data_IF_868659134854
#
_entry.id   IF_868659134854
#
_cell.length_a   1.000
_cell.length_b   1.000
_cell.length_c   1.000
_cell.angle_alpha   90.00
_cell.angle_beta   90.00
_cell.angle_gamma   90.00
#
_symmetry.space_group_name_H-M   'P 1'
#
loop_
_entity.id
_entity.type
_entity.pdbx_description
1 polymer ?
#
# COMPACT_ATOMS: atom_id res chain seq x y z
N UNK A 1 27.38 -10.12 9.56
CA UNK A 1 26.69 -9.13 8.46
C UNK A 1 25.78 -10.28 7.98
N UNK A 2 24.61 -10.07 8.30
CA UNK A 2 23.11 -11.09 7.92
C UNK A 2 23.86 -10.80 6.45
N UNK A 3 22.98 -11.76 5.60
CA UNK A 3 23.34 -11.52 3.94
C UNK A 3 21.70 -11.05 3.77
N UNK A 4 21.62 -10.42 3.30
CA UNK A 4 19.87 -9.89 2.97
C UNK A 4 20.01 -10.90 1.44
N UNK A 5 18.37 -11.57 1.30
CA UNK A 5 18.18 -11.66 0.19
C UNK A 5 18.44 -10.47 -1.59
N UNK A 6 18.63 -9.72 -1.27
CA UNK A 6 18.86 -8.81 -1.72
C UNK A 6 19.87 -8.49 -2.15
N UNK A 7 21.23 -8.47 -1.29
CA UNK A 7 22.85 -9.10 -1.75
C UNK A 7 23.02 -9.86 -2.60
N UNK A 8 22.06 -11.14 -2.55
CA UNK A 8 21.86 -12.43 -3.09
C UNK A 8 21.48 -12.45 -4.44
N UNK A 9 20.76 -11.47 -4.93
CA UNK A 9 20.03 -11.88 -6.19
C UNK A 9 20.50 -9.98 -7.06
N UNK A 10 19.82 -10.59 -8.07
CA UNK A 10 20.28 -9.30 -9.31
C UNK A 10 19.62 -7.82 -9.16
N UNK A 11 20.00 -7.21 -8.48
CA UNK A 11 19.17 -5.20 -8.22
C UNK A 11 17.98 -5.47 -9.05
N UNK A 12 17.94 -5.95 -10.16
CA UNK A 12 16.59 -5.16 -10.74
C UNK A 12 15.25 -6.53 -10.54
N UNK A 13 16.01 -7.41 -10.63
CA UNK A 13 14.72 -8.57 -9.45
C UNK A 13 13.99 -7.78 -8.26
N UNK A 14 14.78 -7.37 -7.61
CA UNK A 14 14.56 -7.00 -6.27
C UNK A 14 14.12 -5.67 -6.28
N UNK A 15 14.18 -4.35 -7.00
CA UNK A 15 13.11 -3.52 -7.61
C UNK A 15 11.82 -3.99 -8.85
N UNK A 16 11.71 -4.95 -9.21
CA UNK A 16 10.55 -5.62 -9.89
C UNK A 16 9.71 -6.42 -8.65
N UNK A 17 10.32 -6.58 -7.78
CA UNK A 17 9.69 -6.94 -7.07
C UNK A 17 8.36 -6.46 -5.78
N UNK A 18 9.89 -5.39 -5.55
CA UNK A 18 9.12 -4.18 -4.74
C UNK A 18 7.71 -3.05 -5.68
N UNK A 19 8.51 -3.09 -6.80
CA UNK A 19 7.06 -2.70 -7.93
C UNK A 19 6.04 -3.49 -7.86
N UNK A 20 6.21 -4.74 -7.61
CA UNK A 20 4.47 -5.61 -8.03
C UNK A 20 4.31 -5.07 -6.55
N UNK A 21 5.15 -5.93 -5.47
CA UNK A 21 4.27 -5.42 -3.78
C UNK A 21 3.57 -3.83 -3.98
N UNK A 22 4.13 -3.27 -4.40
CA UNK A 22 3.41 -1.74 -4.34
C UNK A 22 2.09 -1.28 -5.29
N UNK A 23 1.89 -2.41 -6.24
CA UNK A 23 0.77 -2.36 -6.89
C UNK A 23 -0.21 -3.41 -6.44
N UNK A 24 0.21 -4.19 -5.95
CA UNK A 24 -0.47 -5.23 -5.12
C UNK A 24 -1.29 -4.65 -3.95
N UNK A 25 -0.02 -3.99 -2.67
CA UNK A 25 -0.61 -3.07 -2.13
C UNK A 25 -1.46 -1.60 -2.27
N UNK A 26 -0.97 -1.53 -3.43
CA UNK A 26 -2.20 -0.32 -3.90
C UNK A 26 -3.64 -0.82 -3.81
N UNK A 27 -3.89 -1.88 -4.99
CA UNK A 27 -4.72 -2.74 -5.17
C UNK A 27 -5.76 -2.86 -3.57
N UNK A 28 -4.92 -4.27 -2.81
CA UNK A 28 -5.42 -4.55 -1.48
C UNK A 28 -6.10 -3.06 -1.13
N UNK A 29 -4.94 -2.29 -0.51
CA UNK A 29 -5.56 -0.95 0.61
C UNK A 29 -6.72 0.26 -0.16
N UNK A 30 -6.98 0.00 -1.06
CA UNK A 30 -7.96 0.54 -2.27
C UNK A 30 -9.04 -0.15 -2.35
N UNK A 31 -9.35 -1.05 -2.25
CA UNK A 31 -10.28 -1.88 -1.50
C UNK A 31 -10.69 -1.54 -0.26
N UNK A 32 -9.84 -1.90 0.83
CA UNK A 32 -10.05 -2.02 2.00
C UNK A 32 -10.88 -0.19 2.33
N UNK A 33 -9.66 0.81 2.23
CA UNK A 33 -10.48 2.29 1.76
C UNK A 33 -11.84 2.13 1.38
N UNK A 34 -12.30 1.59 0.04
CA UNK A 34 -14.15 1.59 0.08
C UNK A 34 -14.24 0.63 0.80
N UNK A 35 -14.56 -0.06 1.66
CA UNK A 35 -15.34 -0.58 2.69
C UNK A 35 -14.56 0.25 3.51
N UNK A 36 -14.63 0.69 4.01
CA UNK A 36 -14.53 1.78 5.46
C UNK A 36 -14.90 3.03 5.17
N UNK A 37 -14.94 3.52 3.31
CA UNK A 37 -15.45 4.84 3.05
C UNK A 37 -17.43 4.61 2.90
N UNK A 38 -17.44 2.84 2.32
CA UNK A 38 -19.03 2.69 2.99
C UNK A 38 -19.72 2.70 4.05
N UNK A 39 -18.82 2.10 4.93
CA UNK A 39 -19.42 1.85 6.10
C UNK A 39 -19.48 2.93 6.72
N UNK A 40 -18.79 4.45 6.63
CA UNK A 40 -19.24 5.50 7.49
C UNK A 40 -20.04 6.60 6.45
N UNK A 41 -20.06 6.43 5.45
CA UNK A 41 -20.75 7.43 4.66
C UNK A 41 -21.40 7.05 3.40
N UNK A 42 -22.13 5.55 3.64
CA UNK A 42 -22.50 4.76 2.78
C UNK A 42 -22.37 4.59 1.09
N UNK A 43 -22.98 4.68 0.03
CA UNK A 43 -22.50 4.19 -1.28
C UNK A 43 -22.64 6.07 -1.67
N UNK A 44 -23.19 6.59 -1.40
CA UNK A 44 -23.44 8.06 -1.58
C UNK A 44 -22.27 8.70 -1.61
N UNK A 45 -21.29 9.09 -1.67
CA UNK A 45 -19.65 9.11 -1.80
C UNK A 45 -19.00 7.98 -3.38
N UNK A 46 -19.40 7.32 -3.21
CA UNK A 46 -19.07 6.41 -4.40
C UNK A 46 -19.86 6.61 -5.90
N UNK A 47 -21.18 7.03 -5.88
CA UNK A 47 -22.06 7.33 -7.20
C UNK A 47 -21.56 8.98 -7.37
N UNK A 48 -20.95 9.55 -6.52
CA UNK A 48 -21.37 10.99 -6.37
C UNK A 48 -19.92 11.44 -7.64
N UNK A 49 -19.07 10.28 -7.55
CA UNK A 49 -18.15 9.89 -8.57
C UNK A 49 -17.83 10.74 -9.81
N UNK A 50 -19.39 10.06 -10.29
CA UNK A 50 -19.58 9.31 -11.98
C UNK A 50 -20.37 11.33 -11.82
N UNK A 51 -21.09 11.70 -11.25
CA UNK A 51 -22.24 12.40 -11.28
C UNK A 51 -21.44 14.43 -11.03
N UNK A 52 -20.38 14.21 -10.57
CA UNK A 52 -18.95 15.67 -10.38
C UNK A 52 -19.93 16.21 -9.04
N UNK A 53 -21.00 15.45 -8.29
CA UNK A 53 -21.32 16.22 -6.96
C UNK A 53 -19.90 15.90 -6.22
N UNK A 54 -19.46 17.08 -5.75
CA UNK A 54 -18.36 16.99 -5.04
C UNK A 54 -18.28 15.98 -3.97
N UNK A 55 -17.36 15.17 -4.39
CA UNK A 55 -16.84 13.90 -3.54
C UNK A 55 -16.23 14.56 -1.54
N UNK A 56 -16.79 14.14 -0.69
CA UNK A 56 -16.77 14.62 0.41
C UNK A 56 -14.44 14.52 0.94
N UNK A 57 -14.73 15.81 1.17
CA UNK A 57 -13.04 16.22 1.53
C UNK A 57 -12.57 14.98 2.54
N UNK A 58 -13.13 14.16 3.42
CA UNK A 58 -12.71 13.54 4.24
C UNK A 58 -13.17 12.59 4.16
N UNK A 59 -13.87 11.64 2.91
CA UNK A 59 -13.41 10.92 2.00
C UNK A 59 -12.51 10.12 1.51
N UNK A 60 -12.17 11.62 0.45
CA UNK A 60 -10.92 11.48 -0.55
C UNK A 60 -9.53 11.49 0.57
N UNK A 61 -9.45 12.06 1.70
CA UNK A 61 -8.14 11.98 2.30
C UNK A 61 -8.54 10.20 3.45
N UNK A 62 -9.75 9.87 3.49
CA UNK A 62 -9.39 8.10 4.00
C UNK A 62 -8.66 7.60 2.88
N UNK A 63 -9.01 7.54 1.65
CA UNK A 63 -8.60 7.02 0.84
C UNK A 63 -7.43 7.34 0.72
N UNK A 64 -7.00 8.80 0.27
CA UNK A 64 -5.20 8.75 0.11
C UNK A 64 -4.84 7.99 1.11
N UNK A 65 -4.98 7.75 2.45
CA UNK A 65 -4.09 7.64 4.02
C UNK A 65 -4.07 6.17 3.54
N UNK A 66 -4.71 5.62 2.80
CA UNK A 66 -4.99 3.63 2.86
C UNK A 66 -4.04 3.86 1.60
N UNK A 67 -4.22 4.24 0.38
CA UNK A 67 -3.93 4.10 -0.73
C UNK A 67 -2.23 3.93 -0.35
N UNK A 68 -1.92 5.56 0.07
CA UNK A 68 -0.71 5.73 -0.01
C UNK A 68 -0.07 5.02 1.47
N UNK A 69 -0.38 3.95 2.29
CA UNK A 69 -0.39 3.49 3.02
C UNK A 69 0.06 1.92 2.60
N UNK A 70 -0.78 1.90 1.51
CA UNK A 70 -0.73 0.21 1.16
C UNK A 70 0.24 0.20 -0.16
N UNK A 71 1.08 1.40 -0.53
CA UNK A 71 1.40 1.53 -1.86
C UNK A 71 3.07 1.75 -1.33
N UNK A 72 3.34 2.36 -0.11
CA UNK A 72 4.49 3.14 -0.03
C UNK A 72 5.37 2.44 1.80
N UNK A 73 4.10 2.02 2.66
CA UNK A 73 4.60 1.48 3.83
C UNK A 73 4.41 -0.29 3.79
N UNK A 74 3.08 -0.65 3.24
CA UNK A 74 3.13 -2.40 3.30
C UNK A 74 3.88 -3.00 2.60
N UNK A 75 4.07 -2.08 1.42
CA UNK A 75 5.41 -3.24 0.41
C UNK A 75 6.82 -2.82 1.25
N UNK A 76 6.79 -2.03 1.57
CA UNK A 76 8.54 -1.97 2.25
C UNK A 76 8.70 -2.67 3.17
N UNK A 77 7.28 -3.05 4.23
CA UNK A 77 7.52 -4.50 5.70
C UNK A 77 7.26 -5.44 5.16
N UNK A 78 6.76 -5.96 3.81
CA UNK A 78 6.48 -6.94 3.32
C UNK A 78 7.56 -7.33 2.52
N UNK A 79 8.21 -6.45 1.66
CA UNK A 79 10.09 -6.63 1.02
C UNK A 79 10.73 -6.85 2.07
N UNK A 80 11.23 -6.47 3.03
CA UNK A 80 12.11 -6.34 4.75
C UNK A 80 11.65 -8.14 5.13
N UNK A 81 10.41 -7.92 5.17
CA UNK A 81 10.02 -9.58 5.95
C UNK A 81 10.72 -10.97 4.60
N UNK A 82 10.43 -10.87 3.18
CA UNK A 82 11.06 -10.81 2.53
C UNK A 82 11.94 -11.88 2.54
N UNK A 83 12.67 -10.35 2.52
CA UNK A 83 14.95 -10.37 2.30
C UNK A 83 15.53 -10.58 3.43
N UNK A 84 14.98 -10.81 4.73
CA UNK A 84 15.61 -10.72 6.13
C UNK A 84 15.07 -11.02 6.85
N UNK A 85 15.54 -12.25 7.43
CA UNK A 85 14.65 -13.26 9.13
C UNK A 85 14.63 -11.90 9.79
N UNK A 86 15.67 -11.10 10.11
CA UNK A 86 15.55 -9.40 11.28
C UNK A 86 14.72 -8.30 10.00
N UNK A 87 13.43 -8.52 10.07
CA UNK A 87 13.50 -7.43 8.90
C UNK A 87 13.29 -6.03 9.66
N UNK A 88 13.30 -5.67 10.76
CA UNK A 88 13.77 -4.57 12.25
C UNK A 88 15.11 -4.02 11.66
N UNK A 89 16.36 -4.88 11.28
CA UNK A 89 17.65 -4.25 11.88
C UNK A 89 17.34 -4.33 10.09
N UNK A 90 16.80 -5.00 8.77
CA UNK A 90 16.67 -4.29 7.35
C UNK A 90 16.35 -3.09 7.58
N UNK A 91 15.17 -2.73 7.90
CA UNK A 91 14.61 -1.24 7.67
C UNK A 91 15.46 -0.14 8.83
N UNK A 92 16.27 -0.53 9.39
CA UNK A 92 17.13 -0.17 10.67
C UNK A 92 16.08 1.17 11.33
N UNK A 93 15.52 0.32 11.45
CA UNK A 93 14.20 1.86 12.51
C UNK A 93 14.72 0.80 14.04
#
# INVERSE_FOLDING_TARGET
MLKSGSTARHPFTSLLLLVLLMFAGALLFTILAAIVVIAMYGFKPLMGISSGEGFSIEAIRILQIFTSTGMFIAPALFFAKLESQNWIAYLKL
#
